data_IF_000275521718
#
_entry.id   IF_000275521718
#
_cell.length_a   1.000
_cell.length_b   1.000
_cell.length_c   1.000
_cell.angle_alpha   90.00
_cell.angle_beta   90.00
_cell.angle_gamma   90.00
#
_symmetry.space_group_name_H-M   'P 1'
#
loop_
_entity.id
_entity.type
_entity.pdbx_description
1 polymer ?
#
# COMPACT_ATOMS: atom_id res chain seq x y z
N UNK A 1 19.05 60.60 -41.02
CA UNK A 1 19.88 60.35 -41.54
C UNK A 1 20.13 58.83 -42.04
N UNK A 2 19.91 57.81 -43.39
CA UNK A 2 20.15 58.07 -44.73
C UNK A 2 20.76 57.02 -44.88
N UNK A 3 20.82 55.96 -46.03
CA UNK A 3 20.30 55.70 -47.20
C UNK A 3 20.62 54.55 -47.32
N UNK A 4 20.05 53.32 -47.70
CA UNK A 4 19.81 53.25 -49.25
C UNK A 4 20.87 52.81 -50.22
N UNK A 5 20.72 51.50 -50.63
CA UNK A 5 20.45 51.56 -51.87
C UNK A 5 21.34 49.64 -52.08
N UNK A 6 21.25 48.75 -53.11
CA UNK A 6 20.46 48.26 -54.00
C UNK A 6 21.27 47.23 -55.32
N UNK A 7 20.61 46.18 -55.15
CA UNK A 7 20.62 45.42 -56.39
C UNK A 7 21.57 44.88 -56.81
N UNK A 8 21.08 43.58 -57.26
CA UNK A 8 22.32 43.00 -57.87
C UNK A 8 21.76 41.45 -58.83
N UNK A 9 21.24 41.50 -60.06
CA UNK A 9 20.45 40.40 -60.79
C UNK A 9 21.65 39.28 -61.07
N UNK A 10 21.41 37.84 -61.07
CA UNK A 10 22.31 37.61 -61.89
C UNK A 10 21.54 35.88 -61.90
N UNK A 11 21.57 35.70 -63.09
CA UNK A 11 20.70 34.48 -63.77
C UNK A 11 21.16 33.26 -63.69
N UNK A 12 20.54 31.93 -63.68
CA UNK A 12 20.77 30.45 -63.62
C UNK A 12 22.11 29.69 -63.98
N UNK A 13 23.01 29.10 -63.51
CA UNK A 13 23.93 28.00 -63.65
C UNK A 13 22.86 26.43 -63.75
N UNK A 14 23.70 25.96 -65.27
CA UNK A 14 22.94 24.70 -65.68
C UNK A 14 22.93 23.35 -64.55
N UNK A 15 22.27 22.30 -64.83
CA UNK A 15 21.96 21.48 -64.44
C UNK A 15 23.43 20.06 -64.26
N UNK A 16 23.19 19.82 -63.08
CA UNK A 16 23.93 18.13 -62.72
C UNK A 16 24.05 16.74 -63.01
N UNK A 17 23.80 15.81 -63.64
CA UNK A 17 23.00 14.62 -63.84
C UNK A 17 23.38 13.91 -62.91
N UNK A 18 23.44 13.75 -61.82
CA UNK A 18 24.24 12.66 -60.85
C UNK A 18 23.76 13.11 -59.23
N UNK A 19 22.61 13.38 -59.20
CA UNK A 19 22.00 13.27 -57.64
C UNK A 19 21.03 11.96 -57.89
N UNK A 20 21.97 11.43 -57.33
CA UNK A 20 21.23 9.46 -57.01
C UNK A 20 20.12 9.63 -55.60
N UNK A 21 19.41 10.04 -56.01
CA UNK A 21 17.71 9.30 -55.12
C UNK A 21 18.09 8.66 -54.01
N UNK A 22 18.84 9.11 -52.89
CA UNK A 22 18.64 8.17 -51.43
C UNK A 22 17.07 8.31 -50.62
N UNK A 23 16.24 6.61 -51.11
CA UNK A 23 15.02 6.77 -50.67
C UNK A 23 15.08 6.38 -49.01
N UNK A 24 15.40 7.43 -48.00
CA UNK A 24 14.95 7.20 -46.73
C UNK A 24 13.65 6.58 -46.59
N UNK A 25 13.61 5.08 -46.55
CA UNK A 25 12.66 4.06 -45.93
C UNK A 25 12.10 5.23 -44.21
N UNK A 26 11.09 5.64 -44.29
CA UNK A 26 10.36 5.58 -43.25
C UNK A 26 10.24 4.29 -42.37
N UNK A 27 10.83 3.74 -41.40
CA UNK A 27 10.71 3.03 -40.74
C UNK A 27 9.40 3.26 -39.32
N UNK A 28 8.30 3.12 -39.86
CA UNK A 28 7.08 3.13 -38.97
C UNK A 28 7.70 2.16 -38.09
N UNK A 29 7.65 2.82 -36.94
CA UNK A 29 7.82 2.50 -35.49
C UNK A 29 6.58 1.93 -35.02
N UNK A 30 6.53 0.65 -35.03
CA UNK A 30 5.06 0.41 -34.63
C UNK A 30 5.37 0.13 -32.93
N UNK A 31 4.68 1.50 -32.68
CA UNK A 31 4.06 1.82 -31.77
C UNK A 31 3.22 0.84 -30.73
N UNK A 32 3.32 -0.35 -30.50
CA UNK A 32 2.78 -1.40 -29.73
C UNK A 32 3.15 -1.12 -28.37
N UNK A 33 2.39 -0.49 -27.66
CA UNK A 33 2.42 -0.38 -25.90
C UNK A 33 2.51 -1.76 -25.91
N UNK A 34 3.53 -2.56 -25.09
CA UNK A 34 3.22 -3.74 -24.54
C UNK A 34 2.27 -3.20 -23.46
N UNK A 35 1.42 -3.68 -22.81
CA UNK A 35 0.33 -3.60 -21.98
C UNK A 35 1.36 -4.40 -20.96
N UNK A 36 2.18 -3.95 -20.48
CA UNK A 36 2.36 -4.46 -18.78
C UNK A 36 1.32 -4.98 -18.56
N UNK A 37 0.77 -6.15 -17.85
CA UNK A 37 0.21 -6.49 -17.13
C UNK A 37 0.09 -5.66 -15.41
N UNK A 38 -0.39 -4.78 -15.51
CA UNK A 38 -0.70 -4.19 -14.05
C UNK A 38 -1.40 -5.67 -13.05
N UNK A 39 -0.64 -5.99 -12.10
CA UNK A 39 -1.00 -7.20 -11.26
C UNK A 39 -1.53 -6.18 -10.04
N UNK A 40 -2.98 -6.94 -9.98
CA UNK A 40 -4.05 -6.28 -8.94
C UNK A 40 -3.99 -6.87 -7.48
N UNK A 41 -3.53 -6.32 -6.53
CA UNK A 41 -3.18 -7.00 -4.95
C UNK A 41 -4.12 -6.01 -4.00
N UNK A 42 -4.76 -7.16 -3.15
CA UNK A 42 -5.04 -7.06 -2.07
C UNK A 42 -3.84 -6.53 -1.20
N UNK A 43 -3.85 -5.25 -0.63
CA UNK A 43 -2.55 -5.31 -0.01
C UNK A 43 -2.47 -5.29 1.76
N UNK A 44 -4.12 -6.09 1.96
CA UNK A 44 -3.63 -6.03 3.68
C UNK A 44 -5.06 -7.44 3.61
N UNK A 45 -4.20 -8.13 4.32
CA UNK A 45 -4.62 -9.39 4.54
C UNK A 45 -4.00 -10.37 5.42
N UNK A 46 -4.46 -11.20 6.02
CA UNK A 46 -4.25 -12.04 7.38
C UNK A 46 -4.19 -13.48 7.12
N UNK A 47 -3.25 -14.12 7.04
CA UNK A 47 -3.06 -15.87 7.60
C UNK A 47 -3.14 -16.28 8.97
N UNK A 48 -3.77 -17.35 9.31
CA UNK A 48 -3.34 -18.05 10.87
C UNK A 48 -3.95 -19.31 10.55
N UNK A 49 -3.17 -20.07 11.51
CA UNK A 49 -4.07 -21.31 12.37
C UNK A 49 -4.65 -20.51 13.93
N UNK A 50 -5.37 -20.99 13.50
CA UNK A 50 -6.22 -20.60 14.94
C UNK A 50 -5.52 -21.84 16.21
N UNK A 51 -5.21 -20.96 17.08
CA UNK A 51 -5.47 -20.86 18.81
C UNK A 51 -5.45 -20.24 19.85
N UNK A 52 -6.38 -20.69 20.93
CA UNK A 52 -6.93 -19.38 21.79
C UNK A 52 -6.18 -18.99 22.42
N UNK A 53 -4.80 -19.71 22.59
CA UNK A 53 -3.38 -19.43 23.30
C UNK A 53 -2.41 -18.40 22.76
N UNK A 54 -2.64 -18.53 21.04
CA UNK A 54 -1.73 -17.58 20.43
C UNK A 54 -2.69 -15.86 19.99
N UNK A 55 -3.94 -16.52 20.01
CA UNK A 55 -5.06 -15.57 19.50
C UNK A 55 -6.24 -14.42 20.44
N UNK A 56 -5.62 -15.19 21.70
CA UNK A 56 -6.35 -14.30 22.78
C UNK A 56 -7.11 -12.82 22.62
N UNK A 57 -6.71 -12.41 21.08
CA UNK A 57 -7.06 -10.91 20.98
C UNK A 57 -8.87 -11.32 20.06
N UNK A 58 -9.10 -12.63 19.76
CA UNK A 58 -9.99 -12.78 19.27
C UNK A 58 -11.18 -12.95 20.59
N UNK A 59 -12.64 -12.24 20.45
CA UNK A 59 -13.63 -12.26 21.50
C UNK A 59 -13.84 -13.96 21.03
N UNK A 60 -14.58 -14.61 22.01
CA UNK A 60 -14.62 -16.14 21.96
C UNK A 60 -16.39 -15.97 20.87
N UNK A 61 -16.96 -14.71 21.19
CA UNK A 61 -18.12 -15.17 19.89
C UNK A 61 -18.03 -14.94 18.37
N UNK A 62 -16.48 -14.08 18.44
CA UNK A 62 -16.07 -14.21 17.05
C UNK A 62 -15.94 -15.37 15.81
N UNK A 63 -16.69 -15.30 14.67
CA UNK A 63 -17.00 -16.15 13.97
C UNK A 63 -15.54 -16.47 13.01
N UNK A 64 -14.14 -15.79 13.59
CA UNK A 64 -13.04 -15.90 12.55
C UNK A 64 -11.97 -16.93 13.54
N UNK A 65 -12.78 -17.27 14.41
CA UNK A 65 -11.96 -18.40 15.30
C UNK A 65 -11.98 -19.94 14.70
N UNK A 66 -11.25 -19.96 13.47
CA UNK A 66 -10.86 -20.70 12.62
C UNK A 66 -9.61 -20.73 11.93
N UNK A 67 -8.95 -21.68 11.32
CA UNK A 67 -8.19 -21.57 10.22
C UNK A 67 -8.24 -20.65 8.99
N UNK A 68 -7.56 -19.71 8.66
CA UNK A 68 -7.11 -18.77 7.61
C UNK A 68 -6.21 -19.13 6.67
N UNK A 69 -6.16 -19.71 5.39
CA UNK A 69 -4.85 -20.27 4.76
C UNK A 69 -5.08 -19.87 2.77
N UNK A 70 -4.11 -19.25 2.28
CA UNK A 70 -4.22 -18.82 1.21
C UNK A 70 -4.98 -19.31 0.19
N UNK A 71 -5.48 -21.46 0.51
CA UNK A 71 -6.80 -21.90 -0.29
C UNK A 71 -8.09 -21.23 -0.08
N UNK A 72 -7.90 -20.63 1.22
CA UNK A 72 -9.20 -19.67 1.61
C UNK A 72 -9.81 -18.70 0.94
N UNK A 73 -8.51 -17.77 0.54
CA UNK A 73 -8.39 -16.76 0.28
C UNK A 73 -8.53 -16.78 -1.70
N UNK A 74 -7.99 -17.31 -2.26
CA UNK A 74 -7.91 -17.66 -3.42
C UNK A 74 -9.22 -17.64 -4.33
N UNK A 75 -9.79 -17.77 -4.07
CA UNK A 75 -11.33 -17.91 -4.50
C UNK A 75 -12.18 -16.51 -4.49
N UNK A 76 -11.73 -15.88 -3.54
CA UNK A 76 -12.40 -14.58 -3.40
C UNK A 76 -11.45 -13.32 -3.86
N UNK A 77 -10.30 -13.45 -3.76
CA UNK A 77 -9.20 -12.94 -5.12
C UNK A 77 -9.53 -13.05 -6.58
N UNK A 78 -9.79 -14.40 -6.84
CA UNK A 78 -10.29 -14.86 -8.16
C UNK A 78 -11.68 -14.10 -8.75
N UNK A 79 -12.68 -13.75 -7.63
CA UNK A 79 -14.07 -13.49 -7.78
C UNK A 79 -13.82 -11.88 -8.05
N UNK A 80 -13.02 -11.11 -7.39
CA UNK A 80 -12.74 -9.82 -7.56
C UNK A 80 -11.40 -9.45 -8.78
N UNK A 81 -11.49 -10.31 -8.92
CA UNK A 81 -10.38 -9.98 -10.05
C UNK A 81 -9.03 -9.75 -10.05
N UNK A 82 -8.67 -10.02 -8.27
CA UNK A 82 -7.41 -9.50 -7.99
C UNK A 82 -6.19 -10.90 -8.32
N UNK A 83 -4.90 -10.81 -8.76
CA UNK A 83 -3.83 -11.61 -9.32
C UNK A 83 -2.92 -12.14 -7.71
N UNK A 84 -3.56 -11.90 -6.81
CA UNK A 84 -2.35 -11.52 -5.34
C UNK A 84 -2.33 -10.68 -4.15
N UNK A 85 -2.25 -10.93 -2.98
CA UNK A 85 -1.40 -10.56 -2.02
C UNK A 85 -0.92 -9.98 -1.14
N UNK A 86 -0.75 -9.48 -0.22
CA UNK A 86 0.51 -9.49 0.90
C UNK A 86 0.00 -10.05 1.80
N UNK A 87 0.44 -10.76 2.35
CA UNK A 87 0.43 -11.35 3.88
C UNK A 87 0.93 -10.31 4.82
N UNK A 88 0.08 -10.02 6.04
CA UNK A 88 0.48 -9.33 6.95
C UNK A 88 0.09 -10.18 7.99
N UNK A 89 1.20 -9.50 9.36
CA UNK A 89 1.25 -10.31 10.40
C UNK A 89 -0.21 -10.23 11.25
N UNK A 90 -0.49 -11.35 12.28
CA UNK A 90 -1.35 -11.11 12.97
C UNK A 90 -1.17 -11.31 14.52
N UNK A 91 -0.06 -11.55 14.80
CA UNK A 91 0.92 -11.90 16.02
C UNK A 91 2.25 -10.93 15.90
N UNK A 92 2.34 -10.48 17.09
CA UNK A 92 3.74 -10.48 17.58
C UNK A 92 4.82 -11.07 17.66
N UNK A 93 5.42 -12.31 17.10
CA UNK A 93 6.45 -13.37 17.08
C UNK A 93 7.12 -12.80 15.59
N UNK A 94 8.08 -13.82 15.91
CA UNK A 94 9.07 -13.57 14.86
C UNK A 94 9.15 -15.08 14.34
N UNK A 95 7.87 -16.32 14.85
CA UNK A 95 8.01 -17.54 14.42
C UNK A 95 6.73 -17.42 13.28
N UNK A 96 5.85 -16.57 13.40
CA UNK A 96 4.75 -16.23 12.39
C UNK A 96 5.44 -15.16 11.41
N UNK A 97 6.41 -14.58 11.22
CA UNK A 97 6.87 -14.08 10.28
C UNK A 97 7.75 -14.97 9.39
N UNK A 98 8.40 -15.86 10.09
CA UNK A 98 8.80 -17.15 9.19
C UNK A 98 7.96 -18.18 8.59
N UNK A 99 6.87 -18.08 9.28
CA UNK A 99 5.77 -18.87 8.90
C UNK A 99 4.74 -18.51 7.36
N UNK A 100 4.36 -17.26 7.57
CA UNK A 100 3.94 -16.51 6.67
C UNK A 100 4.83 -16.45 5.81
N UNK A 101 6.51 -16.42 5.54
CA UNK A 101 7.37 -16.41 4.45
C UNK A 101 7.17 -17.96 3.95
N UNK A 102 6.86 -19.14 4.57
CA UNK A 102 6.79 -20.61 4.32
C UNK A 102 5.66 -20.59 3.73
N UNK A 103 4.29 -20.09 3.66
CA UNK A 103 3.33 -19.65 2.95
C UNK A 103 3.36 -19.23 1.87
N UNK A 104 4.27 -18.29 1.63
CA UNK A 104 4.78 -17.56 0.70
C UNK A 104 5.31 -18.03 -0.54
N UNK A 105 6.14 -18.63 -0.24
CA UNK A 105 6.79 -19.68 -0.94
C UNK A 105 6.07 -20.82 -1.73
N UNK A 106 5.10 -21.29 -0.62
CA UNK A 106 4.31 -22.34 -0.48
C UNK A 106 2.57 -21.91 -2.19
N UNK A 107 2.85 -20.74 -1.83
CA UNK A 107 1.59 -20.15 -2.84
C UNK A 107 1.87 -18.87 -3.93
N UNK A 108 1.70 -19.23 -4.93
CA UNK A 108 1.66 -18.46 -5.56
C UNK A 108 1.21 -16.77 -5.49
N UNK A 109 -0.38 -17.14 -4.76
CA UNK A 109 -0.86 -15.37 -4.57
C UNK A 109 -0.55 -14.79 -3.56
N UNK A 110 0.36 -15.49 -2.79
CA UNK A 110 1.53 -14.34 -2.05
C UNK A 110 2.26 -13.65 -2.55
N UNK A 111 2.49 -12.46 -2.71
CA UNK A 111 3.41 -11.66 -3.22
C UNK A 111 4.68 -10.64 -2.57
N UNK A 112 3.89 -10.80 -0.76
CA UNK A 112 4.79 -10.16 -0.18
C UNK A 112 4.29 -10.76 1.34
N UNK A 113 5.26 -10.49 2.21
CA UNK A 113 4.92 -10.49 3.25
C UNK A 113 4.99 -8.86 4.09
N UNK A 114 4.31 -8.70 5.30
CA UNK A 114 4.41 -7.52 5.93
C UNK A 114 4.89 -8.52 7.31
N UNK A 115 6.12 -8.76 8.28
CA UNK A 115 6.15 -9.87 9.26
C UNK A 115 5.98 -8.75 10.36
N UNK A 116 6.60 -9.29 11.25
CA UNK A 116 7.12 -9.01 12.58
C UNK A 116 8.52 -9.07 12.99
N UNK A 117 9.55 -7.71 13.89
CA UNK A 117 10.89 -8.22 14.59
C UNK A 117 10.64 -7.58 15.87
N UNK A 118 11.43 -7.88 16.90
CA UNK A 118 11.21 -6.95 17.76
C UNK A 118 12.64 -5.70 17.98
N UNK A 119 12.00 -4.98 17.18
CA UNK A 119 12.03 -3.61 16.61
C UNK A 119 12.94 -2.98 17.93
N UNK A 120 12.87 -3.00 19.32
CA UNK A 120 13.11 -2.31 20.57
C UNK A 120 14.54 -3.71 20.48
N UNK A 121 14.67 -4.71 19.83
CA UNK A 121 15.39 -5.84 20.11
C UNK A 121 16.99 -4.95 19.99
N UNK A 122 18.66 -5.38 21.16
CA UNK A 122 19.20 -5.29 20.47
C UNK A 122 20.53 -6.32 19.16
N UNK A 123 19.12 -7.25 19.02
CA UNK A 123 18.75 -7.86 18.08
C UNK A 123 18.59 -7.82 16.77
N UNK A 124 17.57 -6.86 16.20
CA UNK A 124 17.09 -6.80 15.58
C UNK A 124 17.84 -6.68 14.46
N UNK A 125 18.93 -6.46 13.90
CA UNK A 125 19.61 -6.88 12.71
C UNK A 125 20.07 -7.85 12.33
N UNK A 126 20.10 -9.29 13.06
CA UNK A 126 19.72 -10.58 12.64
C UNK A 126 18.66 -10.69 12.81
N UNK A 127 17.52 -10.57 13.19
CA UNK A 127 16.56 -10.99 12.84
C UNK A 127 16.09 -10.41 11.39
N UNK A 128 16.12 -9.55 11.04
CA UNK A 128 16.41 -8.75 9.98
C UNK A 128 16.76 -9.09 8.47
N UNK A 129 18.32 -9.47 8.88
CA UNK A 129 19.18 -10.11 8.27
C UNK A 129 18.70 -11.70 7.39
N UNK A 130 17.90 -11.79 8.53
CA UNK A 130 17.51 -13.71 8.53
C UNK A 130 16.32 -13.61 7.46
N UNK A 131 15.73 -12.99 8.38
CA UNK A 131 13.84 -12.78 7.07
C UNK A 131 14.11 -12.20 6.01
N UNK A 132 15.25 -11.47 5.90
CA UNK A 132 15.30 -10.58 4.42
C UNK A 132 16.30 -11.35 3.48
N UNK A 133 16.74 -12.50 3.85
CA UNK A 133 17.15 -13.67 3.19
C UNK A 133 15.59 -14.03 1.86
N UNK A 134 14.89 -14.22 2.00
CA UNK A 134 13.42 -14.26 1.31
C UNK A 134 13.16 -12.58 0.75
N UNK A 135 12.90 -13.12 -0.02
CA UNK A 135 12.47 -11.54 -0.89
C UNK A 135 11.13 -11.39 -1.06
N UNK A 136 10.20 -12.26 -0.43
CA UNK A 136 8.87 -11.59 -0.62
C UNK A 136 8.92 -11.24 0.80
N UNK A 137 9.90 -11.15 2.06
CA UNK A 137 9.80 -10.42 2.83
C UNK A 137 9.69 -8.64 2.73
N UNK A 138 8.94 -8.08 2.35
CA UNK A 138 9.02 -6.42 2.46
C UNK A 138 8.40 -5.28 3.13
N UNK A 139 7.86 -5.95 4.10
CA UNK A 139 7.94 -5.15 5.22
C UNK A 139 7.87 -5.17 7.01
N UNK A 140 8.21 -4.68 7.62
CA UNK A 140 7.44 -5.02 9.16
C UNK A 140 6.36 -3.92 9.85
N UNK A 141 5.73 -4.75 10.57
CA UNK A 141 4.44 -4.18 11.32
C UNK A 141 4.66 -4.26 12.84
N UNK A 142 4.40 -3.44 13.60
CA UNK A 142 4.22 -3.85 15.48
C UNK A 142 2.82 -3.36 15.55
N UNK A 143 2.32 -3.92 16.30
CA UNK A 143 0.67 -3.59 16.54
C UNK A 143 0.75 -2.37 17.63
N UNK A 144 0.98 -0.94 16.81
CA UNK A 144 1.49 -0.25 18.16
C UNK A 144 -0.25 0.15 18.62
N UNK A 145 -1.04 0.28 18.13
CA UNK A 145 -2.49 0.46 18.33
C UNK A 145 -2.98 0.32 19.65
N UNK A 146 -2.14 -1.50 20.03
CA UNK A 146 -2.48 -2.06 21.44
C UNK A 146 -1.95 -1.57 22.58
N UNK A 147 -0.68 -0.62 22.22
CA UNK A 147 0.34 -0.29 23.15
C UNK A 147 -0.10 0.77 24.22
N UNK A 148 0.02 0.89 25.60
CA UNK A 148 -0.68 1.95 26.42
C UNK A 148 -0.22 3.05 26.30
N UNK A 149 0.88 3.06 25.64
CA UNK A 149 1.39 4.39 25.88
C UNK A 149 1.00 5.02 24.35
N UNK A 150 0.83 6.72 23.89
CA UNK A 150 0.54 7.10 22.66
C UNK A 150 1.52 7.37 22.24
N UNK A 151 2.62 7.63 22.98
CA UNK A 151 4.15 7.76 22.21
C UNK A 151 5.02 6.82 22.00
N UNK A 152 4.78 5.99 22.08
CA UNK A 152 5.23 4.35 21.93
C UNK A 152 6.24 4.46 20.48
N UNK A 153 5.75 4.85 19.72
CA UNK A 153 6.43 4.65 18.84
C UNK A 153 7.77 6.09 19.19
N UNK A 154 7.49 6.87 19.47
CA UNK A 154 9.09 7.95 19.79
C UNK A 154 9.76 7.31 21.09
N UNK A 155 9.73 5.62 21.56
CA UNK A 155 10.50 5.31 22.22
C UNK A 155 11.93 4.94 21.69
N UNK A 156 13.21 5.31 22.25
CA UNK A 156 14.94 5.45 21.44
C UNK A 156 14.88 4.36 20.96
N UNK A 157 14.46 3.14 21.08
CA UNK A 157 14.93 2.00 21.15
C UNK A 157 14.17 1.04 19.79
N UNK A 158 13.07 1.81 19.74
CA UNK A 158 12.03 1.28 18.67
C UNK A 158 12.02 2.26 17.35
N UNK A 159 12.98 3.67 17.33
CA UNK A 159 13.51 4.42 16.51
C UNK A 159 14.41 4.19 15.47
N UNK A 160 15.39 3.24 16.83
CA UNK A 160 16.90 2.74 16.86
C UNK A 160 16.74 1.41 15.68
N UNK A 161 15.37 0.72 16.08
CA UNK A 161 14.82 -0.56 14.91
C UNK A 161 14.66 -0.24 13.31
N UNK A 162 13.75 0.91 14.10
CA UNK A 162 12.90 2.22 12.18
C UNK A 162 14.13 2.11 11.63
N UNK A 163 14.77 2.55 12.18
CA UNK A 163 16.15 3.00 11.13
C UNK A 163 16.56 2.28 10.68
N UNK A 164 16.85 0.82 11.05
CA UNK A 164 17.64 -0.32 10.62
C UNK A 164 16.70 -0.69 9.12
N UNK A 165 15.54 -0.67 8.95
CA UNK A 165 14.86 -0.87 7.87
C UNK A 165 15.30 -0.85 6.57
N UNK A 166 15.60 0.62 6.07
CA UNK A 166 16.24 0.98 4.89
C UNK A 166 17.46 -0.15 4.44
N UNK A 167 18.39 -0.69 5.22
CA UNK A 167 19.39 -1.27 4.98
C UNK A 167 19.05 -2.38 4.62
N UNK A 168 17.60 -3.11 4.54
CA UNK A 168 17.04 -4.44 3.78
C UNK A 168 16.26 -4.08 3.26
N UNK A 169 15.89 -3.24 2.75
CA UNK A 169 15.15 -2.30 1.89
C UNK A 169 13.45 -2.42 2.53
N UNK A 170 13.30 -2.69 3.18
CA UNK A 170 11.74 -2.88 4.06
C UNK A 170 11.40 -1.55 4.49
N UNK A 171 9.80 -1.97 3.91
CA UNK A 171 8.97 -1.17 4.67
C UNK A 171 8.55 -1.15 6.01
N UNK A 172 7.61 0.45 6.72
CA UNK A 172 7.21 -0.35 7.57
C UNK A 172 5.72 0.45 7.83
N UNK A 173 4.50 -0.39 8.31
CA UNK A 173 3.44 -0.54 8.15
C UNK A 173 3.07 0.06 9.58
N UNK A 174 2.23 1.12 9.36
CA UNK A 174 1.78 1.70 10.72
C UNK A 174 0.52 1.68 11.19
N UNK A 175 0.09 0.84 12.47
CA UNK A 175 -1.11 0.14 12.56
C UNK A 175 -1.12 1.07 14.16
N UNK A 176 -2.40 2.03 14.13
CA UNK A 176 -2.54 3.29 15.07
C UNK A 176 -4.33 2.87 15.05
N UNK A 177 -4.41 4.28 16.44
CA UNK A 177 -5.35 4.56 16.70
C UNK A 177 -5.34 6.40 16.31
N UNK A 178 -6.51 7.02 16.61
CA UNK A 178 -6.07 8.62 15.76
C UNK A 178 -5.47 9.04 16.95
N UNK A 179 -5.80 8.77 17.96
CA UNK A 179 -4.76 9.03 19.73
C UNK A 179 -3.52 8.88 19.19
N UNK A 180 -2.93 8.10 17.92
CA UNK A 180 -1.60 7.66 18.44
C UNK A 180 -1.06 9.03 16.82
N UNK A 181 -2.08 9.37 16.29
CA UNK A 181 -1.53 10.00 15.13
C UNK A 181 -0.46 10.81 15.47
N UNK A 182 -0.42 11.84 16.22
CA UNK A 182 0.51 12.71 16.67
C UNK A 182 2.02 12.31 16.74
N UNK A 183 1.91 11.13 17.21
CA UNK A 183 3.52 10.51 17.03
C UNK A 183 3.66 10.01 16.02
N UNK A 184 2.83 9.10 15.64
CA UNK A 184 3.13 8.81 13.91
C UNK A 184 3.70 9.86 13.24
N UNK A 185 3.11 11.33 13.35
CA UNK A 185 3.49 12.17 12.53
C UNK A 185 4.86 12.35 12.56
N UNK A 186 5.52 12.40 13.66
CA UNK A 186 6.49 12.78 14.17
C UNK A 186 7.67 11.95 14.14
N UNK A 187 7.33 10.68 14.09
CA UNK A 187 7.93 8.96 13.37
C UNK A 187 8.31 9.38 12.27
N UNK A 188 7.34 9.94 11.26
CA UNK A 188 7.60 10.20 10.00
C UNK A 188 8.30 11.08 9.63
N UNK A 189 8.30 11.59 10.24
CA UNK A 189 9.41 13.14 10.06
C UNK A 189 10.93 12.85 10.32
N UNK A 190 10.92 11.98 11.28
CA UNK A 190 12.10 11.89 12.09
C UNK A 190 13.29 10.99 11.13
N UNK A 191 12.27 10.16 10.17
CA UNK A 191 12.83 9.30 9.15
C UNK A 191 12.49 9.24 8.13
N UNK A 192 13.09 10.77 7.42
CA UNK A 192 12.32 11.18 5.74
C UNK A 192 12.50 10.03 4.63
N UNK A 193 13.94 9.38 4.78
CA UNK A 193 14.25 8.18 3.98
C UNK A 193 13.45 7.08 4.18
N UNK A 194 12.95 7.07 5.01
CA UNK A 194 12.10 5.43 5.15
C UNK A 194 10.53 5.82 4.65
N UNK A 195 10.07 4.30 3.66
CA UNK A 195 9.14 4.31 3.29
C UNK A 195 8.05 3.83 4.54
N UNK A 196 6.93 4.33 4.79
CA UNK A 196 6.07 4.15 6.01
C UNK A 196 4.57 4.49 4.58
N UNK A 197 4.02 2.99 5.74
CA UNK A 197 2.61 3.09 5.11
C UNK A 197 1.21 2.78 6.34
N UNK A 198 0.57 3.55 6.56
CA UNK A 198 -0.37 4.30 7.08
C UNK A 198 -1.67 2.25 6.83
N UNK A 199 -1.83 2.08 8.08
CA UNK A 199 -2.70 0.71 8.09
C UNK A 199 -4.62 1.60 8.04
N UNK A 200 -5.37 0.92 7.34
CA UNK A 200 -6.88 1.31 7.71
C UNK A 200 -7.19 2.38 8.04
N UNK A 201 -6.22 3.66 7.44
CA UNK A 201 -6.76 4.94 7.07
C UNK A 201 -6.71 5.15 8.99
N UNK A 202 -5.66 4.78 9.37
CA UNK A 202 -5.89 5.05 11.65
C UNK A 202 -6.99 4.79 11.86
N UNK A 203 -8.08 3.84 11.42
CA UNK A 203 -8.71 3.84 12.14
C UNK A 203 -9.89 4.63 12.86
N UNK A 204 -10.71 5.57 12.56
CA UNK A 204 -11.71 6.93 12.66
C UNK A 204 -12.87 6.21 13.15
N UNK A 205 -13.12 7.01 14.02
CA UNK A 205 -14.57 6.90 14.68
C UNK A 205 -15.69 6.43 13.93
N UNK A 206 -15.75 5.70 13.11
CA UNK A 206 -16.62 6.01 11.16
C UNK A 206 -17.90 5.57 12.73
N UNK A 207 -18.30 4.62 13.64
CA UNK A 207 -19.32 3.83 13.93
C UNK A 207 -20.13 5.38 14.98
N UNK A 208 -19.01 6.68 15.31
CA UNK A 208 -20.11 7.90 15.72
C UNK A 208 -20.01 8.49 14.94
N UNK A 209 -19.61 8.33 13.52
CA UNK A 209 -19.18 9.57 12.88
C UNK A 209 -18.82 10.86 12.77
N UNK A 210 -17.67 10.76 14.15
CA UNK A 210 -17.12 11.57 14.29
C UNK A 210 -15.27 11.78 13.39
N UNK A 211 -15.68 12.88 12.96
CA UNK A 211 -13.85 13.13 12.13
C UNK A 211 -13.25 13.51 12.38
N UNK A 212 -13.37 15.02 13.15
CA UNK A 212 -12.32 15.22 14.14
C UNK A 212 -11.97 14.71 15.41
N UNK A 213 -10.61 15.03 15.69
CA UNK A 213 -9.78 15.31 14.98
C UNK A 213 -8.77 14.63 14.18
N UNK A 214 -9.29 13.39 13.94
CA UNK A 214 -8.58 12.41 12.89
C UNK A 214 -8.38 12.88 11.31
N UNK A 215 -9.54 14.03 10.82
CA UNK A 215 -9.06 14.25 9.71
C UNK A 215 -8.03 15.89 9.72
N UNK A 216 -7.97 16.40 11.06
CA UNK A 216 -6.57 17.33 10.47
C UNK A 216 -5.41 16.45 10.60
N UNK A 217 -5.58 15.74 11.34
CA UNK A 217 -4.06 14.94 11.86
C UNK A 217 -4.02 14.02 10.10
N UNK A 218 -4.86 13.53 9.47
CA UNK A 218 -4.78 13.09 8.65
C UNK A 218 -4.32 13.65 7.30
N UNK A 219 -4.60 14.73 7.37
CA UNK A 219 -4.01 15.94 6.40
C UNK A 219 -2.52 16.53 6.93
N UNK A 220 -1.98 16.33 8.32
CA UNK A 220 -0.69 16.70 8.36
C UNK A 220 0.23 15.51 8.25
N UNK A 221 0.22 14.21 8.54
CA UNK A 221 0.35 13.13 8.40
C UNK A 221 0.77 12.98 6.77
N UNK A 222 -0.04 13.33 5.96
CA UNK A 222 -0.20 13.47 4.42
C UNK A 222 1.17 14.02 4.22
N UNK A 223 1.07 15.16 4.72
CA UNK A 223 2.35 16.36 4.26
C UNK A 223 3.78 15.70 4.04
N UNK A 224 4.18 14.65 4.42
CA UNK A 224 5.43 13.73 4.62
C UNK A 224 5.49 12.95 2.82
N UNK A 225 6.06 13.23 1.86
CA UNK A 225 6.41 12.24 1.07
C UNK A 225 6.58 11.00 0.47
N UNK A 226 6.72 10.31 2.06
CA UNK A 226 7.76 9.09 2.28
C UNK A 226 6.48 8.65 2.98
N UNK A 227 5.11 8.91 3.16
CA UNK A 227 3.92 8.01 3.76
C UNK A 227 2.77 7.65 2.39
N UNK A 228 2.26 6.37 2.07
CA UNK A 228 1.35 5.96 1.69
C UNK A 228 -0.05 5.53 2.30
N UNK A 229 -1.29 5.47 2.02
CA UNK A 229 -2.29 4.99 2.97
C UNK A 229 -2.96 3.90 2.63
N UNK A 230 -3.02 2.64 2.97
CA UNK A 230 -4.35 2.00 2.88
C UNK A 230 -5.65 1.91 3.31
N UNK A 231 -6.48 1.82 2.60
CA UNK A 231 -7.93 1.95 2.28
C UNK A 231 -8.32 0.73 2.68
N UNK A 232 -8.19 0.39 4.12
CA UNK A 232 -8.58 -0.86 4.45
C UNK A 232 -9.06 -0.58 6.05
N UNK A 233 -9.62 -2.26 6.59
CA UNK A 233 -10.18 -2.05 7.62
C UNK A 233 -11.44 -1.16 8.40
N UNK A 234 -11.79 -0.37 7.60
CA UNK A 234 -12.83 0.44 7.54
C UNK A 234 -13.87 -0.23 8.02
N UNK A 235 -14.62 -1.65 7.63
CA UNK A 235 -16.04 -1.80 7.93
C UNK A 235 -15.73 -2.27 9.63
N UNK A 236 -14.86 -2.45 10.35
CA UNK A 236 -14.49 -2.60 11.36
C UNK A 236 -14.76 -1.97 12.34
N UNK A 237 -14.63 -0.44 12.04
CA UNK A 237 -14.28 0.90 12.45
C UNK A 237 -15.93 1.37 12.43
N UNK A 238 -17.18 0.65 11.66
CA UNK A 238 -18.34 1.18 11.52
C UNK A 238 -19.63 0.25 12.52
N UNK A 239 -20.52 0.11 12.18
CA UNK A 239 -21.54 -0.63 12.80
C UNK A 239 -21.69 -1.83 12.16
N UNK A 240 -20.91 -2.34 12.82
CA UNK A 240 -20.86 -3.80 11.99
C UNK A 240 -22.49 -4.70 11.39
N UNK A 241 -23.35 -4.60 12.05
CA UNK A 241 -24.79 -4.77 12.08
C UNK A 241 -25.53 -3.88 10.40
N UNK A 242 -25.20 -2.87 10.35
CA UNK A 242 -26.01 -1.68 9.75
C UNK A 242 -25.17 -0.77 9.19
N UNK A 243 -23.97 -1.11 8.86
CA UNK A 243 -23.36 -0.03 7.79
C UNK A 243 -23.41 0.44 6.14
N UNK A 244 -23.15 1.73 6.19
CA UNK A 244 -23.92 1.43 4.44
C UNK A 244 -22.73 2.14 3.77
N UNK A 245 -22.33 2.61 2.74
CA UNK A 245 -21.20 3.22 1.88
C UNK A 245 -21.20 4.48 2.41
N UNK A 246 -22.35 5.01 2.44
CA UNK A 246 -21.99 6.62 2.66
C UNK A 246 -21.73 7.07 4.24
N UNK A 247 -21.79 5.96 5.01
CA UNK A 247 -20.86 5.90 6.30
C UNK A 247 -19.76 6.36 6.33
N UNK A 248 -18.68 5.77 5.13
CA UNK A 248 -17.51 5.90 4.89
C UNK A 248 -16.81 7.16 3.88
N UNK A 249 -18.05 7.53 3.65
CA UNK A 249 -18.05 8.81 1.94
C UNK A 249 -16.73 9.66 3.16
N UNK A 250 -17.29 10.45 4.31
CA UNK A 250 -16.29 11.50 4.40
C UNK A 250 -14.70 11.12 4.64
N UNK A 251 -14.75 9.85 5.01
CA UNK A 251 -13.12 9.13 5.60
C UNK A 251 -12.34 8.92 3.92
N UNK A 252 -13.04 8.49 3.13
CA UNK A 252 -12.46 7.94 2.02
C UNK A 252 -12.14 9.01 1.03
N UNK A 253 -12.90 10.31 1.38
CA UNK A 253 -12.95 11.80 0.45
C UNK A 253 -11.75 12.76 1.37
N UNK A 254 -11.64 12.70 2.67
CA UNK A 254 -10.46 13.14 3.53
C UNK A 254 -9.16 12.51 3.14
N UNK A 255 -8.87 10.73 3.00
CA UNK A 255 -7.92 10.35 1.97
C UNK A 255 -7.62 10.53 1.27
N UNK A 256 -8.46 10.65 -0.03
CA UNK A 256 -8.08 11.08 -1.26
C UNK A 256 -7.47 12.66 -1.62
N UNK A 257 -8.26 13.39 -1.08
CA UNK A 257 -7.91 14.86 -0.82
C UNK A 257 -6.21 15.19 0.05
N UNK A 258 -6.23 13.99 1.19
CA UNK A 258 -4.97 14.45 1.56
C UNK A 258 -3.70 13.74 0.91
N UNK A 259 -3.46 12.23 0.26
CA UNK A 259 -2.49 11.43 -0.18
C UNK A 259 -2.75 11.55 -1.51
N UNK A 260 -3.78 11.72 -2.06
CA UNK A 260 -4.05 11.53 -3.83
C UNK A 260 -4.14 10.19 -3.85
N UNK A 261 -4.67 9.75 -5.47
CA UNK A 261 -4.85 8.41 -5.64
C UNK A 261 -3.43 7.54 -5.85
N UNK A 262 -2.23 8.51 -6.18
CA UNK A 262 -1.23 7.97 -6.10
C UNK A 262 -0.24 7.12 -4.90
N UNK A 263 -0.92 7.87 -4.03
CA UNK A 263 -0.36 7.25 -2.34
C UNK A 263 -1.53 6.40 -1.79
N UNK A 264 -2.84 5.63 -2.42
CA UNK A 264 -3.23 5.45 -1.57
C UNK A 264 -3.84 3.99 -2.59
N UNK A 265 -3.62 2.54 -1.60
CA UNK A 265 -3.73 1.46 -1.78
C UNK A 265 -4.91 0.52 -1.60
N UNK A 266 -5.50 -0.42 -1.89
CA UNK A 266 -6.79 -1.18 -1.31
C UNK A 266 -6.03 -2.50 -0.33
N UNK A 267 -6.76 -2.57 0.48
CA UNK A 267 -6.63 -3.33 1.26
C UNK A 267 -7.72 -4.53 1.83
N UNK A 268 -7.99 -5.73 1.86
CA UNK A 268 -9.30 -6.32 2.06
C UNK A 268 -9.87 -6.14 4.18
N UNK A 269 -8.32 -6.77 4.63
CA UNK A 269 -8.66 -7.06 5.95
C UNK A 269 -8.97 -8.29 6.25
N UNK A 270 -8.79 -9.27 5.22
CA UNK A 270 -9.22 -10.69 5.75
C UNK A 270 -8.92 -11.29 6.32
N UNK A 271 -8.94 -11.98 7.19
CA UNK A 271 -10.34 -12.55 7.38
C UNK A 271 -11.09 -11.78 8.21
N UNK A 272 -10.19 -10.58 9.31
CA UNK A 272 -11.10 -9.59 10.44
C UNK A 272 -12.21 -8.85 9.92
N UNK A 273 -12.47 -8.49 8.78
CA UNK A 273 -13.64 -7.70 8.20
C UNK A 273 -14.56 -9.11 8.08
N UNK A 274 -14.54 -10.14 6.98
CA UNK A 274 -15.43 -10.89 8.20
C UNK A 274 -16.45 -10.93 9.17
N UNK A 275 -16.07 -10.18 9.84
CA UNK A 275 -17.05 -9.74 11.30
C UNK A 275 -18.31 -9.32 10.80
N UNK A 276 -17.91 -8.52 9.49
CA UNK A 276 -19.03 -7.48 9.57
C UNK A 276 -19.36 -7.28 8.06
N UNK A 277 -18.72 -7.99 6.99
CA UNK A 277 -19.57 -8.29 5.83
C UNK A 277 -18.67 -9.29 5.18
N UNK A 278 -19.08 -9.51 3.77
CA UNK A 278 -18.06 -10.46 3.25
C UNK A 278 -16.82 -9.93 2.41
N UNK A 279 -16.19 -10.71 1.89
CA UNK A 279 -14.96 -10.16 1.11
C UNK A 279 -15.46 -9.27 -0.10
N UNK A 280 -16.33 -9.51 -1.05
CA UNK A 280 -16.80 -9.02 -2.11
C UNK A 280 -17.51 -7.94 -1.38
N UNK A 281 -18.51 -7.38 -0.61
CA UNK A 281 -18.58 -6.17 0.53
C UNK A 281 -17.25 -5.17 0.36
N UNK A 282 -16.57 -5.82 0.69
CA UNK A 282 -15.50 -5.01 1.20
C UNK A 282 -14.70 -4.65 -0.13
N UNK A 283 -14.51 -5.28 -0.95
CA UNK A 283 -14.35 -4.75 -2.40
C UNK A 283 -15.10 -4.01 -3.23
N UNK A 284 -15.91 -4.15 -2.69
CA UNK A 284 -16.83 -3.23 -3.78
C UNK A 284 -17.07 -1.74 -3.27
N UNK A 285 -17.22 -1.88 -1.68
CA UNK A 285 -17.00 -0.04 -0.91
C UNK A 285 -16.12 0.46 -1.92
N UNK A 286 -14.88 -0.64 -1.78
CA UNK A 286 -13.85 0.12 -2.00
C UNK A 286 -13.38 0.74 -4.31
N UNK A 287 -14.04 -0.35 -4.57
CA UNK A 287 -14.21 -0.02 -6.38
C UNK A 287 -14.98 1.00 -6.53
N UNK A 288 -16.07 1.28 -5.68
CA UNK A 288 -17.26 2.18 -6.10
C UNK A 288 -16.68 3.76 -5.39
N UNK A 289 -15.94 3.68 -4.76
CA UNK A 289 -15.06 4.91 -4.44
C UNK A 289 -13.90 5.44 -5.18
N UNK A 290 -13.45 4.18 -5.77
CA UNK A 290 -12.20 5.09 -6.81
C UNK A 290 -12.99 4.87 -8.29
N UNK A 291 -13.71 4.33 -8.66
CA UNK A 291 -13.97 3.74 -10.14
C UNK A 291 -14.44 5.40 -10.68
N UNK A 292 -15.22 6.11 -9.71
CA UNK A 292 -15.70 7.71 -10.47
C UNK A 292 -14.35 8.73 -10.85
N UNK A 293 -13.15 8.10 -10.68
CA UNK A 293 -11.28 8.50 -10.93
C UNK A 293 -11.48 7.74 -11.92
N UNK A 294 -11.76 6.88 -12.64
CA UNK A 294 -11.75 6.48 -13.94
C UNK A 294 -10.42 5.30 -14.02
N UNK A 295 -9.92 4.59 -15.61
CA UNK A 295 -9.22 3.48 -15.47
C UNK A 295 -7.97 3.37 -14.66
N UNK A 296 -7.48 4.43 -14.66
CA UNK A 296 -6.21 4.52 -14.47
C UNK A 296 -6.08 4.98 -12.81
N UNK A 297 -6.56 5.41 -12.12
CA UNK A 297 -7.27 5.59 -10.77
C UNK A 297 -7.15 4.13 -10.10
N UNK A 298 -8.31 3.24 -10.70
CA UNK A 298 -8.72 1.85 -10.41
C UNK A 298 -6.89 1.35 -10.42
N UNK A 299 -6.66 1.12 -11.53
CA UNK A 299 -5.03 0.38 -11.97
C UNK A 299 -4.05 0.98 -10.82
N UNK A 300 -4.35 2.01 -10.61
CA UNK A 300 -2.88 2.41 -9.27
C UNK A 300 -3.54 2.22 -8.02
N UNK A 301 -4.74 2.04 -7.52
CA UNK A 301 -5.59 2.10 -6.18
C UNK A 301 -5.20 0.20 -5.98
N UNK A 302 -5.64 -0.56 -6.98
CA UNK A 302 -5.89 -1.75 -6.97
C UNK A 302 -4.33 -2.61 -7.22
N UNK A 303 -3.29 -1.89 -8.01
CA UNK A 303 -2.19 -2.54 -8.61
C UNK A 303 -0.38 -2.12 -8.28
N UNK A 304 -0.63 -0.97 -8.95
CA UNK A 304 0.66 -0.37 -9.40
C UNK A 304 1.59 0.30 -8.00
N UNK A 305 0.42 1.15 -7.09
CA UNK A 305 0.86 1.78 -6.29
C UNK A 305 1.58 0.12 -4.92
N UNK A 306 0.54 -0.85 -4.74
CA UNK A 306 0.97 -1.47 -3.96
C UNK A 306 2.63 -2.32 -4.31
N UNK A 307 2.58 -2.40 -5.73
CA UNK A 307 3.33 -3.21 -6.43
C UNK A 307 4.97 -2.05 -6.37
N UNK A 308 4.70 -0.82 -6.40
CA UNK A 308 6.34 -0.05 -6.15
C UNK A 308 6.08 0.46 -4.87
N UNK A 309 5.00 0.20 -3.94
CA UNK A 309 5.82 0.75 -2.93
C UNK A 309 6.23 -0.50 -2.08
N UNK A 310 5.73 -1.87 -2.06
CA UNK A 310 6.60 -2.95 -1.46
C UNK A 310 7.99 -3.84 -2.24
N UNK A 311 7.82 -3.21 -3.67
CA UNK A 311 8.67 -3.63 -4.78
C UNK A 311 8.42 -5.20 -5.25
N UNK A 312 6.85 -5.35 -5.06
CA UNK A 312 6.05 -6.86 -5.83
C UNK A 312 6.80 -7.20 -6.92
N UNK A 313 7.16 -8.54 -7.18
CA UNK A 313 7.27 -9.58 -8.39
C UNK A 313 6.56 -10.17 -8.43
#
# INVERSE_FOLDING_TARGET
>A
MGLLQSCGIGGPCPDDPNRRSSSVGKSAVDGRSENVLIMKIDSHQHFWKYSEAEYGWMKPDWSIRRDYLPKDLEPELKACGLDGCVAVQARQTYEESRWLLELADASPIVRGVVGWVDLRSDKVDDQLRSLATNKKFVGVRHVVQDEPDDAFMLDGNFQRGIGRLKHFNLTYDVLIYPRQLPAAIRLVSNFPEQAFLLDHIAKPFIKDGTIEPWKTQIREFAKHPNVCCKVSGMVTEANWKSWKPHDFQPYLETVLDAFGIDRLMYGSDWPVALLTGTYRQVYQLAYDFVAPLGDGAIEKFFGSNSTKFYGLT
#
